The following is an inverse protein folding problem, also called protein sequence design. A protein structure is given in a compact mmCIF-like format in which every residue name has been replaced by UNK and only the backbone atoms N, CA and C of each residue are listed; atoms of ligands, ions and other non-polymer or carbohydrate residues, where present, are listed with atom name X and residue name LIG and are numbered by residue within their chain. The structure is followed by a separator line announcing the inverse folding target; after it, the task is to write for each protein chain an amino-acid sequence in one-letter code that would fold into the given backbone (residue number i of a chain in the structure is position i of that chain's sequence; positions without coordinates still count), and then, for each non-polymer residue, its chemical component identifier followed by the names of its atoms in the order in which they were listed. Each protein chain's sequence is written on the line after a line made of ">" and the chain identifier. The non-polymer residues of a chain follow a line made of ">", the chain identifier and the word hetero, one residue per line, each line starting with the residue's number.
data_IF_680598181828
#
_entry.id   IF_680598181828
#
_cell.length_a   1.000
_cell.length_b   1.000
_cell.length_c   1.000
_cell.angle_alpha   90.00
_cell.angle_beta   90.00
_cell.angle_gamma   90.00
#
_symmetry.space_group_name_H-M   'P 1'
#
loop_
_entity.id
_entity.type
_entity.pdbx_description
1 polymer ?
#
# COMPACT_ATOMS: atom_id res chain seq x y z
N UNK A 1 -10.41 -91.81 80.12
CA UNK A 1 -11.06 -90.82 80.77
C UNK A 1 -9.93 -89.78 81.37
N UNK A 2 -8.60 -89.74 82.27
CA UNK A 2 -7.88 -88.73 82.51
C UNK A 2 -7.22 -88.43 81.49
N UNK A 3 -6.85 -89.09 80.71
CA UNK A 3 -5.51 -88.63 79.37
C UNK A 3 -6.79 -87.76 78.42
N UNK A 4 -8.07 -88.30 78.50
CA UNK A 4 -8.99 -87.65 77.38
C UNK A 4 -9.13 -86.31 77.83
N UNK A 5 -9.74 -85.92 78.71
CA UNK A 5 -9.98 -84.75 79.52
C UNK A 5 -9.35 -83.64 79.52
N UNK A 6 -7.58 -84.10 79.66
CA UNK A 6 -6.32 -83.72 79.40
C UNK A 6 -6.08 -83.06 78.02
N UNK A 7 -6.24 -83.89 77.27
CA UNK A 7 -6.38 -83.61 76.10
C UNK A 7 -7.33 -82.39 75.31
N UNK A 8 -8.49 -82.87 75.40
CA UNK A 8 -9.61 -81.94 75.17
C UNK A 8 -9.47 -80.39 75.90
N UNK A 9 -8.57 -80.18 77.04
CA UNK A 9 -8.19 -78.91 77.52
C UNK A 9 -7.20 -78.32 76.53
N UNK A 10 -6.24 -79.00 76.87
CA UNK A 10 -4.87 -78.89 76.12
C UNK A 10 -5.96 -77.96 74.33
N UNK A 11 -6.50 -78.48 73.87
CA UNK A 11 -7.73 -77.94 72.40
C UNK A 11 -8.25 -77.03 72.51
N UNK A 12 -8.74 -76.78 73.54
CA UNK A 12 -9.95 -75.70 74.17
C UNK A 12 -9.07 -74.29 74.09
N UNK A 13 -7.20 -75.00 75.15
CA UNK A 13 -6.41 -73.43 75.02
C UNK A 13 -5.85 -73.30 73.71
N UNK A 14 -5.69 -74.20 72.63
CA UNK A 14 -5.34 -73.72 71.42
C UNK A 14 -6.40 -73.52 70.61
N UNK A 15 -7.45 -73.86 70.78
CA UNK A 15 -8.72 -72.78 70.25
C UNK A 15 -8.44 -71.43 70.78
N UNK A 16 -8.16 -71.65 71.90
CA UNK A 16 -8.98 -69.94 72.41
C UNK A 16 -7.72 -68.84 71.44
N UNK A 17 -6.38 -69.24 71.86
CA UNK A 17 -5.53 -68.89 71.03
C UNK A 17 -5.95 -68.38 69.55
N UNK A 18 -5.73 -69.25 69.01
CA UNK A 18 -6.21 -69.25 67.61
C UNK A 18 -7.33 -67.80 67.08
N UNK A 19 -8.19 -67.89 67.75
CA UNK A 19 -9.23 -67.57 68.19
C UNK A 19 -8.85 -66.09 68.15
N UNK A 20 -8.27 -65.26 69.13
CA UNK A 20 -7.79 -64.27 69.52
C UNK A 20 -6.60 -63.56 68.34
N UNK A 21 -6.21 -64.85 67.96
CA UNK A 21 -4.55 -64.26 67.07
C UNK A 21 -5.64 -64.02 65.75
N UNK A 22 -6.76 -64.54 65.31
CA UNK A 22 -7.44 -64.12 64.49
C UNK A 22 -8.56 -62.72 64.20
N UNK A 23 -8.83 -62.43 65.78
CA UNK A 23 -9.56 -61.47 65.94
C UNK A 23 -8.59 -60.66 66.39
N UNK A 24 -7.33 -60.28 66.36
CA UNK A 24 -6.35 -59.18 66.33
C UNK A 24 -6.06 -59.24 64.87
N UNK A 25 -5.76 -60.11 64.03
CA UNK A 25 -5.63 -60.05 62.19
C UNK A 25 -6.99 -59.57 61.66
N UNK A 26 -8.32 -59.60 62.03
CA UNK A 26 -9.37 -58.96 61.35
C UNK A 26 -9.16 -57.81 62.07
N UNK A 27 -8.74 -57.19 63.01
CA UNK A 27 -9.45 -55.95 63.28
C UNK A 27 -7.99 -54.93 62.87
N UNK A 28 -6.96 -55.69 62.02
CA UNK A 28 -5.29 -54.92 61.56
C UNK A 28 -6.25 -54.75 60.18
N UNK A 29 -6.60 -55.70 59.80
CA UNK A 29 -7.28 -55.77 58.29
C UNK A 29 -8.63 -54.73 58.14
N UNK A 30 -9.40 -54.76 59.09
CA UNK A 30 -10.42 -53.41 59.07
C UNK A 30 -10.09 -52.19 58.79
N UNK A 31 -9.00 -52.17 60.08
CA UNK A 31 -7.85 -50.80 59.83
C UNK A 31 -7.76 -50.35 58.43
N UNK A 32 -6.57 -51.41 57.97
CA UNK A 32 -6.14 -51.27 56.96
C UNK A 32 -7.78 -50.83 55.49
N UNK A 33 -8.72 -51.52 55.54
CA UNK A 33 -9.88 -51.24 54.76
C UNK A 33 -10.17 -49.46 54.67
N UNK A 34 -10.17 -48.96 56.06
CA UNK A 34 -10.79 -48.20 56.53
C UNK A 34 -9.78 -46.60 55.89
N UNK A 35 -8.94 -47.03 56.06
CA UNK A 35 -7.35 -45.94 55.57
C UNK A 35 -7.61 -46.13 53.86
N UNK A 36 -7.29 -47.11 53.03
CA UNK A 36 -7.82 -47.76 51.64
C UNK A 36 -9.03 -46.79 51.21
N UNK A 37 -10.12 -47.10 51.80
CA UNK A 37 -11.54 -46.13 51.95
C UNK A 37 -11.46 -44.85 52.11
N UNK A 38 -10.92 -44.29 53.13
CA UNK A 38 -10.66 -42.46 52.95
C UNK A 38 -9.52 -42.08 51.81
N UNK A 39 -8.47 -42.81 50.87
CA UNK A 39 -7.77 -42.81 50.12
C UNK A 39 -7.98 -42.57 49.11
N UNK A 40 -9.36 -43.90 48.29
CA UNK A 40 -10.18 -43.90 47.50
C UNK A 40 -11.20 -42.47 47.57
N UNK A 41 -11.95 -42.24 48.46
CA UNK A 41 -12.64 -41.28 48.46
C UNK A 41 -12.06 -39.75 48.18
N UNK A 42 -10.41 -39.77 48.71
CA UNK A 42 -9.64 -38.27 48.40
C UNK A 42 -9.42 -38.48 46.71
N UNK A 43 -8.94 -39.13 46.19
CA UNK A 43 -8.76 -39.34 44.97
C UNK A 43 -9.59 -39.13 43.90
N UNK A 44 -11.47 -39.99 43.93
CA UNK A 44 -12.32 -39.65 43.62
C UNK A 44 -12.65 -37.76 43.53
N UNK A 45 -11.96 -37.58 44.81
CA UNK A 45 -12.67 -35.95 44.72
C UNK A 45 -11.45 -35.65 43.56
N UNK A 46 -10.58 -35.52 44.37
CA UNK A 46 -9.48 -34.69 43.05
C UNK A 46 -9.57 -35.37 41.74
N UNK A 47 -10.15 -35.93 41.19
CA UNK A 47 -10.58 -36.84 39.73
C UNK A 47 -11.28 -35.76 39.02
N UNK A 48 -12.78 -35.86 39.80
CA UNK A 48 -13.54 -35.02 39.61
C UNK A 48 -13.03 -33.18 39.57
N UNK A 49 -12.28 -32.61 40.11
CA UNK A 49 -11.35 -31.68 40.10
C UNK A 49 -10.43 -31.12 39.14
N UNK A 50 -10.02 -32.14 38.44
CA UNK A 50 -9.02 -32.10 37.62
C UNK A 50 -9.69 -32.23 35.89
N UNK A 51 -11.28 -32.76 36.30
CA UNK A 51 -12.07 -33.19 34.91
C UNK A 51 -12.25 -31.82 34.87
N UNK A 52 -12.80 -31.07 35.80
CA UNK A 52 -13.53 -29.91 36.13
C UNK A 52 -12.27 -28.98 35.23
N UNK A 53 -11.17 -29.17 35.29
CA UNK A 53 -10.23 -28.10 35.17
C UNK A 53 -9.87 -28.19 33.80
N UNK A 54 -9.68 -29.61 32.92
CA UNK A 54 -9.58 -30.28 31.53
C UNK A 54 -10.83 -29.52 30.56
N UNK A 55 -11.98 -29.54 31.43
CA UNK A 55 -13.11 -28.89 30.42
C UNK A 55 -13.12 -27.32 30.29
N UNK A 56 -12.49 -26.78 31.64
CA UNK A 56 -12.27 -25.62 31.39
C UNK A 56 -11.52 -24.96 30.20
N UNK A 57 -9.95 -25.45 30.73
CA UNK A 57 -9.28 -25.14 29.53
C UNK A 57 -9.59 -25.78 27.89
N UNK A 58 -10.29 -26.79 27.39
CA UNK A 58 -10.36 -27.18 26.75
C UNK A 58 -11.58 -26.33 25.78
N UNK A 59 -12.57 -25.63 26.90
CA UNK A 59 -13.18 -24.79 26.37
C UNK A 59 -11.98 -23.10 25.97
N UNK A 60 -10.81 -22.52 26.47
CA UNK A 60 -10.66 -21.88 26.46
C UNK A 60 -9.78 -21.79 25.33
N UNK A 61 -9.24 -23.16 24.86
CA UNK A 61 -8.55 -23.34 23.50
C UNK A 61 -9.40 -23.49 22.82
N UNK A 62 -10.36 -23.64 22.95
CA UNK A 62 -11.73 -23.59 21.41
C UNK A 62 -11.92 -21.65 21.15
N UNK A 63 -12.30 -21.14 22.28
CA UNK A 63 -12.45 -19.97 21.99
C UNK A 63 -11.00 -19.00 21.55
N UNK A 64 -9.82 -19.40 21.75
CA UNK A 64 -8.66 -18.87 21.30
C UNK A 64 -8.46 -19.71 20.31
N UNK A 65 -8.65 -20.43 19.69
CA UNK A 65 -8.57 -20.75 18.14
C UNK A 65 -9.38 -19.91 16.65
N UNK A 66 -11.17 -19.58 17.73
CA UNK A 66 -11.67 -18.65 17.00
C UNK A 66 -11.46 -17.61 16.53
N UNK A 67 -10.51 -16.87 17.88
CA UNK A 67 -9.79 -15.17 17.93
C UNK A 67 -9.02 -15.77 16.69
N UNK A 68 -8.14 -16.72 16.50
CA UNK A 68 -7.24 -16.85 15.83
C UNK A 68 -7.72 -16.69 13.92
N UNK A 69 -9.05 -17.47 13.92
CA UNK A 69 -9.28 -17.46 12.75
C UNK A 69 -9.66 -16.21 12.42
N UNK A 70 -10.37 -15.52 13.37
CA UNK A 70 -10.97 -13.98 12.93
C UNK A 70 -9.44 -12.70 12.89
N UNK A 71 -8.44 -13.27 13.35
CA UNK A 71 -7.38 -12.47 12.97
C UNK A 71 -6.72 -12.88 11.37
N UNK A 72 -7.03 -13.93 11.18
CA UNK A 72 -6.40 -14.24 10.03
C UNK A 72 -6.99 -13.61 9.13
N UNK A 73 -8.31 -13.66 9.00
CA UNK A 73 -9.13 -13.36 7.87
C UNK A 73 -9.19 -11.37 8.01
N UNK A 74 -9.00 -10.79 9.03
CA UNK A 74 -8.41 -9.34 9.25
C UNK A 74 -6.91 -9.24 8.43
N UNK A 75 -6.27 -9.86 8.57
CA UNK A 75 -4.87 -9.23 8.15
C UNK A 75 -4.74 -10.42 6.70
N UNK A 76 -5.86 -11.20 5.97
CA UNK A 76 -5.85 -10.95 4.96
C UNK A 76 -6.37 -9.92 3.89
N UNK A 77 -7.74 -9.59 4.86
CA UNK A 77 -8.09 -8.55 4.02
C UNK A 77 -7.65 -6.59 3.87
N UNK A 78 -6.10 -7.09 5.01
CA UNK A 78 -5.10 -5.68 4.87
C UNK A 78 -4.46 -6.15 4.05
N UNK A 79 -3.99 -7.06 4.16
CA UNK A 79 -2.95 -7.36 2.95
C UNK A 79 -3.65 -6.88 1.54
N UNK A 80 -4.44 -7.43 1.07
CA UNK A 80 -5.14 -7.19 0.27
C UNK A 80 -5.41 -5.90 -0.09
N UNK A 81 -5.46 -5.01 0.62
CA UNK A 81 -6.04 -3.66 0.73
C UNK A 81 -4.62 -2.89 0.35
N UNK A 82 -3.85 -3.11 0.82
CA UNK A 82 -2.24 -3.03 0.83
C UNK A 82 -1.47 -3.30 -0.92
N UNK A 83 -1.52 -4.48 -0.88
CA UNK A 83 -1.59 -4.83 -2.60
C UNK A 83 -1.70 -3.71 -3.39
N UNK A 84 -3.65 -3.67 -3.02
CA UNK A 84 -4.42 -2.60 -4.18
C UNK A 84 -3.50 -0.96 -4.52
N UNK A 85 -3.50 -0.97 -3.00
CA UNK A 85 -2.69 0.54 -3.01
C UNK A 85 -1.10 0.90 -3.75
N UNK A 86 -0.67 -0.22 -3.14
CA UNK A 86 1.26 -0.42 -3.79
C UNK A 86 1.08 -0.31 -5.52
N UNK A 87 -0.16 -1.14 -6.23
CA UNK A 87 -0.39 -1.44 -7.37
C UNK A 87 -0.57 -0.13 -8.20
N UNK A 88 -1.62 0.67 -7.61
CA UNK A 88 -2.04 1.64 -8.18
C UNK A 88 -0.56 3.03 -8.02
N UNK A 89 -0.06 2.93 -6.64
CA UNK A 89 0.93 3.83 -6.78
C UNK A 89 2.26 3.50 -7.59
N UNK A 90 2.59 2.18 -8.11
CA UNK A 90 3.26 1.82 -8.96
C UNK A 90 2.64 1.96 -10.59
N UNK A 91 1.59 2.22 -10.72
CA UNK A 91 1.06 3.04 -11.90
C UNK A 91 1.46 4.43 -12.14
N UNK A 92 1.03 5.16 -10.74
CA UNK A 92 0.92 6.64 -10.79
C UNK A 92 2.55 6.69 -10.78
N UNK A 93 3.70 6.09 -10.31
CA UNK A 93 4.66 6.10 -10.43
C UNK A 93 5.44 6.30 -11.78
N UNK A 94 4.89 5.58 -12.94
CA UNK A 94 5.66 5.02 -13.88
C UNK A 94 4.63 6.43 -14.76
N UNK A 95 3.87 6.89 -14.39
CA UNK A 95 2.98 7.84 -15.26
C UNK A 95 3.65 8.91 -15.32
N UNK A 96 4.56 9.65 -14.19
CA UNK A 96 4.94 10.36 -13.50
C UNK A 96 6.89 10.54 -14.56
N UNK A 97 7.19 9.33 -14.50
CA UNK A 97 8.60 9.11 -14.99
C UNK A 97 8.56 9.05 -16.52
N UNK A 98 6.96 8.80 -16.92
CA UNK A 98 7.00 9.12 -18.50
C UNK A 98 6.79 10.47 -18.98
N UNK A 99 6.05 11.48 -18.40
CA UNK A 99 6.49 13.18 -18.82
C UNK A 99 7.65 13.03 -18.70
N UNK A 100 8.19 13.75 -20.05
CA UNK A 100 8.63 14.71 -20.83
C UNK A 100 8.26 15.97 -19.86
N UNK A 101 9.11 17.22 -19.58
CA UNK A 101 8.48 18.12 -18.73
C UNK A 101 8.77 19.29 -19.85
N UNK A 102 9.65 18.86 -20.85
CA UNK A 102 10.18 20.11 -22.04
C UNK A 102 10.05 19.19 -23.35
N UNK A 103 9.60 20.16 -24.62
CA UNK A 103 9.40 19.86 -25.65
C UNK A 103 9.63 21.37 -26.43
N UNK A 104 10.75 20.94 -27.47
CA UNK A 104 11.09 21.94 -28.42
C UNK A 104 10.08 21.82 -29.82
N UNK A 105 9.50 22.77 -30.24
CA UNK A 105 8.72 23.24 -31.60
C UNK A 105 10.15 24.10 -32.54
N UNK A 106 10.38 23.16 -33.54
CA UNK A 106 11.11 24.03 -34.87
C UNK A 106 9.61 23.94 -35.85
N UNK A 107 9.91 24.91 -36.37
CA UNK A 107 9.13 25.56 -37.60
C UNK A 107 10.29 26.41 -38.49
N UNK A 108 9.71 25.91 -39.58
CA UNK A 108 10.16 26.77 -41.24
C UNK A 108 9.16 27.30 -42.03
N UNK A 109 9.41 28.62 -41.95
CA UNK A 109 8.51 29.86 -42.59
C UNK A 109 9.15 30.15 -43.98
N UNK A 110 8.56 30.17 -45.11
CA UNK A 110 9.12 30.82 -46.30
C UNK A 110 8.36 32.10 -46.93
N UNK A 111 9.29 32.69 -47.86
CA UNK A 111 8.77 33.76 -48.10
C UNK A 111 8.22 34.88 -47.51
N UNK A 112 9.27 35.00 -46.01
CA UNK A 112 9.40 36.37 -45.06
C UNK A 112 8.71 37.02 -45.61
N UNK A 113 9.41 37.87 -47.10
CA UNK A 113 9.81 39.17 -47.44
C UNK A 113 8.08 39.48 -47.61
N UNK A 114 7.06 38.43 -47.85
CA UNK A 114 5.87 38.74 -48.34
C UNK A 114 5.16 38.14 -47.34
N UNK A 115 5.56 38.14 -45.96
CA UNK A 115 4.67 38.46 -44.77
C UNK A 115 3.47 39.79 -44.64
N UNK A 116 2.74 39.33 -44.86
CA UNK A 116 1.80 40.50 -44.23
C UNK A 116 1.36 40.50 -42.92
N UNK A 117 0.30 41.24 -42.24
CA UNK A 117 0.00 41.81 -41.03
C UNK A 117 -0.98 40.86 -40.52
N UNK A 118 -1.03 40.11 -40.95
CA UNK A 118 -1.75 38.30 -40.83
C UNK A 118 -1.00 37.31 -40.27
N UNK A 119 -1.41 37.06 -39.39
CA UNK A 119 -0.99 35.72 -38.71
C UNK A 119 -0.61 34.16 -39.79
N UNK A 120 0.66 33.88 -39.76
CA UNK A 120 0.90 32.58 -40.39
C UNK A 120 1.53 31.66 -38.98
N UNK A 121 0.87 30.45 -39.01
CA UNK A 121 0.63 29.70 -38.18
C UNK A 121 1.57 28.40 -38.33
N UNK A 122 2.64 27.67 -37.74
CA UNK A 122 2.97 26.37 -38.04
C UNK A 122 2.14 25.17 -37.43
N UNK A 123 2.80 23.84 -37.90
CA UNK A 123 1.81 22.75 -37.41
C UNK A 123 1.65 22.82 -35.83
N UNK A 124 0.38 22.08 -35.72
CA UNK A 124 -0.02 21.65 -34.43
C UNK A 124 0.97 20.89 -33.80
N UNK A 125 1.88 20.83 -32.38
CA UNK A 125 2.38 19.77 -31.91
C UNK A 125 1.97 19.34 -30.50
N UNK A 126 1.57 18.57 -30.10
CA UNK A 126 0.87 17.80 -29.09
C UNK A 126 2.08 17.94 -28.27
N UNK A 127 1.53 18.14 -26.80
CA UNK A 127 2.41 18.11 -25.56
C UNK A 127 1.79 18.32 -24.43
N UNK A 128 2.10 17.54 -23.56
CA UNK A 128 1.19 17.32 -22.28
C UNK A 128 -0.29 17.66 -22.54
N UNK A 129 -0.99 17.11 -23.00
CA UNK A 129 -1.89 17.30 -23.36
C UNK A 129 -2.89 18.42 -23.83
N UNK A 130 -1.70 19.25 -24.66
CA UNK A 130 -2.09 21.10 -25.31
C UNK A 130 -1.16 20.42 -27.02
N UNK A 131 -2.24 21.27 -27.96
CA UNK A 131 -1.51 21.35 -29.24
C UNK A 131 -1.06 22.60 -29.04
N UNK A 132 0.26 22.59 -29.22
CA UNK A 132 1.10 23.76 -29.22
C UNK A 132 1.51 24.37 -30.85
N UNK A 133 1.57 25.93 -31.43
CA UNK A 133 2.00 26.11 -32.31
C UNK A 133 3.09 27.46 -32.33
N UNK A 134 3.95 27.47 -33.58
CA UNK A 134 4.49 29.01 -33.19
C UNK A 134 3.81 30.07 -34.66
N UNK A 135 3.31 30.83 -34.23
CA UNK A 135 2.82 32.02 -34.73
C UNK A 135 3.25 33.08 -35.50
N UNK A 136 3.85 33.72 -36.47
CA UNK A 136 4.61 34.83 -37.19
C UNK A 136 3.40 35.80 -37.63
N UNK A 137 3.65 37.36 -37.49
CA UNK A 137 3.21 38.47 -38.89
C UNK A 137 4.18 39.29 -38.95
N UNK A 138 4.12 40.18 -39.78
CA UNK A 138 4.78 41.61 -39.82
C UNK A 138 4.12 42.38 -39.37
N UNK A 139 4.59 43.25 -38.24
CA UNK A 139 4.11 44.30 -37.30
C UNK A 139 5.17 45.63 -38.05
N UNK A 140 4.72 46.66 -39.14
CA UNK A 140 5.03 47.47 -39.24
C UNK A 140 7.03 46.91 -39.84
N UNK A 141 8.12 47.29 -39.38
CA UNK A 141 9.05 47.02 -39.66
C UNK A 141 9.95 46.00 -39.11
N UNK A 142 9.21 44.80 -38.45
CA UNK A 142 9.47 43.88 -37.81
C UNK A 142 8.77 42.74 -37.77
N UNK A 143 9.41 41.65 -37.34
CA UNK A 143 8.32 40.18 -37.67
C UNK A 143 8.57 40.00 -35.95
N UNK A 144 6.97 39.38 -35.79
CA UNK A 144 6.42 39.50 -34.49
C UNK A 144 6.24 37.62 -34.28
N UNK A 145 6.34 37.28 -33.07
CA UNK A 145 6.82 36.21 -32.58
C UNK A 145 6.08 35.78 -31.89
N UNK A 146 4.90 34.43 -31.93
CA UNK A 146 4.15 34.26 -30.53
C UNK A 146 4.15 32.31 -30.51
N UNK A 147 4.04 32.05 -29.80
CA UNK A 147 3.24 30.55 -29.10
C UNK A 147 2.10 30.89 -28.88
N UNK A 148 1.24 29.87 -28.92
CA UNK A 148 -0.32 29.21 -29.02
C UNK A 148 -0.24 28.14 -28.12
N UNK A 149 -1.20 27.95 -27.24
CA UNK A 149 -1.55 26.42 -26.61
C UNK A 149 -2.90 26.38 -26.55
N UNK A 150 -3.28 25.37 -27.19
CA UNK A 150 -5.10 24.75 -27.64
C UNK A 150 -4.75 23.62 -27.00
N UNK A 151 -5.89 23.46 -26.10
CA UNK A 151 -6.71 22.52 -25.61
C UNK A 151 -8.10 21.65 -26.24
N UNK A 152 -8.02 21.08 -27.30
CA UNK A 152 -9.21 20.49 -27.71
C UNK A 152 -10.04 19.74 -27.02
N UNK A 153 -9.80 19.36 -26.36
CA UNK A 153 -10.42 18.69 -25.25
C UNK A 153 -10.89 18.62 -23.98
N UNK A 154 -11.04 20.16 -23.24
CA UNK A 154 -11.29 20.37 -22.40
C UNK A 154 -11.72 22.16 -22.20
N UNK A 155 -12.99 22.36 -22.17
CA UNK A 155 -13.76 23.85 -22.14
C UNK A 155 -12.27 25.08 -21.18
N UNK A 156 -11.74 24.17 -20.08
CA UNK A 156 -11.20 25.25 -19.00
C UNK A 156 -10.15 24.12 -18.70
N UNK A 157 -8.89 24.80 -19.01
CA UNK A 157 -7.48 24.34 -18.71
C UNK A 157 -6.57 25.65 -18.22
N UNK A 158 -5.36 25.21 -17.94
CA UNK A 158 -4.21 25.90 -17.34
C UNK A 158 -3.09 25.35 -17.79
N UNK A 159 -2.28 26.11 -18.60
CA UNK A 159 -0.55 25.88 -18.22
C UNK A 159 0.27 26.86 -17.83
N UNK A 160 1.43 26.81 -17.02
CA UNK A 160 2.68 27.15 -16.84
C UNK A 160 3.48 26.61 -17.56
N UNK A 161 4.34 27.80 -17.99
CA UNK A 161 5.28 27.23 -19.29
C UNK A 161 6.42 28.31 -19.07
N UNK A 162 7.68 28.30 -19.43
CA UNK A 162 8.69 28.62 -19.81
C UNK A 162 9.36 28.44 -20.87
N UNK A 163 9.86 29.13 -21.77
CA UNK A 163 9.88 29.25 -22.94
C UNK A 163 11.47 30.08 -23.71
N UNK A 164 11.84 29.39 -24.56
CA UNK A 164 12.78 29.97 -24.68
C UNK A 164 12.77 30.07 -26.69
N UNK A 165 12.64 31.35 -27.21
CA UNK A 165 12.49 31.78 -28.57
C UNK A 165 13.23 32.29 -29.22
N UNK A 166 14.11 30.85 -30.39
CA UNK A 166 15.26 31.19 -31.06
C UNK A 166 14.83 31.24 -32.67
N UNK A 167 15.15 32.35 -33.28
CA UNK A 167 15.70 32.38 -34.60
C UNK A 167 16.98 31.16 -34.82
N UNK A 168 17.17 30.73 -35.89
CA UNK A 168 18.34 29.82 -36.03
C UNK A 168 18.21 30.04 -37.89
N UNK A 169 19.57 30.31 -38.10
CA UNK A 169 20.44 30.45 -39.69
C UNK A 169 20.14 29.27 -40.44
N UNK A 170 19.49 29.26 -41.64
CA UNK A 170 19.69 28.62 -42.40
C UNK A 170 20.62 27.80 -42.50
N UNK A 171 21.80 28.58 -42.61
CA UNK A 171 23.00 27.94 -43.43
C UNK A 171 24.11 26.95 -42.70
N UNK A 172 24.25 27.71 -40.98
CA UNK A 172 24.89 27.05 -40.50
C UNK A 172 24.55 26.42 -38.76
N UNK A 173 23.05 26.42 -38.81
CA UNK A 173 22.09 26.34 -37.38
C UNK A 173 22.58 27.12 -36.13
N UNK A 174 23.70 27.81 -36.29
CA UNK A 174 23.31 29.13 -35.58
C UNK A 174 22.68 29.63 -34.73
N UNK A 175 22.32 29.75 -33.52
CA UNK A 175 21.28 31.05 -33.22
C UNK A 175 21.66 32.39 -33.73
N UNK A 176 20.59 33.40 -34.28
CA UNK A 176 20.65 34.43 -35.01
C UNK A 176 20.54 35.22 -34.08
N UNK A 177 18.84 34.97 -33.45
CA UNK A 177 18.15 35.60 -32.37
C UNK A 177 17.85 34.71 -31.62
N UNK A 178 17.88 35.01 -29.86
CA UNK A 178 17.12 34.32 -29.09
C UNK A 178 16.29 35.44 -28.01
N UNK A 179 15.80 35.22 -27.64
CA UNK A 179 14.45 36.00 -26.57
C UNK A 179 14.57 34.67 -25.56
N UNK A 180 15.23 34.53 -24.14
CA UNK A 180 15.40 34.17 -23.06
C UNK A 180 14.03 34.62 -22.40
N UNK A 181 12.89 34.37 -21.86
CA UNK A 181 12.12 34.63 -20.73
C UNK A 181 12.28 33.97 -19.92
N UNK A 182 13.13 34.07 -18.32
CA UNK A 182 13.21 33.85 -17.01
C UNK A 182 11.98 33.84 -16.70
N UNK A 183 10.55 34.85 -17.07
CA UNK A 183 9.50 34.70 -16.56
C UNK A 183 8.54 33.37 -17.10
N UNK A 184 8.09 32.81 -16.22
CA UNK A 184 6.69 31.88 -16.90
C UNK A 184 5.58 32.65 -17.47
N UNK A 185 5.00 31.61 -18.18
CA UNK A 185 3.53 32.53 -18.48
C UNK A 185 2.18 31.96 -18.11
N UNK A 186 1.21 31.80 -17.76
CA UNK A 186 0.14 31.11 -17.79
C UNK A 186 -0.46 31.42 -18.72
N UNK A 187 -0.75 29.92 -19.83
CA UNK A 187 -1.89 29.74 -20.74
C UNK A 187 -3.47 29.08 -20.29
N UNK A 188 -4.11 29.95 -20.78
CA UNK A 188 -5.38 29.72 -20.21
C UNK A 188 -6.80 30.11 -21.16
N UNK A 189 -7.63 29.22 -20.78
CA UNK A 189 -9.09 29.50 -21.65
C UNK A 189 -9.76 30.25 -21.42
N UNK A 190 -9.10 31.26 -20.36
CA UNK A 190 -10.30 32.52 -19.73
C UNK A 190 -9.20 34.15 -20.03
N UNK A 191 -7.99 34.06 -20.86
CA UNK A 191 -7.55 35.54 -21.12
C UNK A 191 -8.12 35.65 -22.34
N UNK A 192 -7.24 36.78 -22.71
CA UNK A 192 -7.59 37.01 -23.87
C UNK A 192 -6.49 36.04 -25.00
N UNK A 193 -7.08 35.30 -25.41
CA UNK A 193 -5.97 34.09 -26.19
C UNK A 193 -5.07 33.78 -25.27
N UNK A 194 -4.92 32.17 -25.46
CA UNK A 194 -3.96 31.71 -25.20
C UNK A 194 -2.90 31.59 -26.02
N UNK A 195 -2.42 32.89 -26.12
CA UNK A 195 -1.12 33.68 -26.68
C UNK A 195 -0.39 34.01 -26.07
N UNK A 196 1.03 33.95 -26.25
CA UNK A 196 2.47 34.59 -25.65
C UNK A 196 3.22 35.23 -26.79
N UNK A 197 3.96 35.63 -26.94
CA UNK A 197 4.77 36.49 -27.59
C UNK A 197 5.36 37.91 -27.54
N UNK A 198 5.68 38.44 -29.12
CA UNK A 198 6.87 39.78 -29.03
C UNK A 198 6.13 40.29 -30.35
N UNK A 199 5.67 41.76 -30.16
CA UNK A 199 5.03 42.11 -31.45
C UNK A 199 6.17 42.51 -32.34
N UNK A 200 7.44 42.63 -31.80
CA UNK A 200 8.31 43.26 -32.08
C UNK A 200 9.73 42.26 -31.85
N UNK A 201 9.72 40.72 -31.86
CA UNK A 201 10.98 40.01 -31.98
C UNK A 201 12.16 40.20 -32.27
N UNK A 202 11.98 40.93 -33.99
CA UNK A 202 13.66 41.11 -34.41
C UNK A 202 12.84 42.00 -35.75
N UNK A 203 13.72 42.81 -36.18
CA UNK A 203 13.50 44.12 -37.12
C UNK A 203 14.08 43.16 -38.56
N UNK A 204 13.47 43.53 -39.54
CA UNK A 204 13.96 43.46 -40.90
C UNK A 204 15.22 44.18 -41.42
N UNK A 205 15.16 45.01 -40.67
CA UNK A 205 16.53 46.00 -40.95
C UNK A 205 17.42 45.27 -41.13
N UNK A 206 17.47 44.56 -39.74
CA UNK A 206 18.82 43.47 -39.00
C UNK A 206 18.82 42.43 -40.13
N UNK A 207 17.62 41.03 -40.21
CA UNK A 207 18.06 40.10 -40.41
C UNK A 207 17.85 40.07 -42.18
N UNK A 208 17.98 40.64 -42.69
CA UNK A 208 18.40 40.41 -44.34
C UNK A 208 19.76 40.94 -45.05
N UNK A 209 20.48 41.09 -44.39
CA UNK A 209 22.09 41.26 -44.48
C UNK A 209 23.30 40.57 -44.41
N UNK A 210 22.40 39.00 -43.87
CA UNK A 210 23.12 37.63 -44.04
C UNK A 210 22.49 36.67 -44.91
#
# INVERSE_FOLDING_TARGET
>A
MKNDVKMKSEDIENLKLLTSQRGKASRKLESEVQLKSKEIEYLKKSEAEWKTQLSEMRNEVKSKSVEIDNLKMRISQDVRKILEKVETNSIDLRNLHDKKTEMTIRARFTEISKLKSIHTFSQLTEFSGLNWRIILCKNDDHLSFYVEAQNKNADIWSCLAFRDCQLISQTDENIVHIMNSQMATVFTTNGEYPIWGLGKFISFKVSFHY
#
